data_IF_020088805446
#
_entry.id   IF_020088805446
#
_cell.length_a   1.000
_cell.length_b   1.000
_cell.length_c   1.000
_cell.angle_alpha   90.00
_cell.angle_beta   90.00
_cell.angle_gamma   90.00
#
_symmetry.space_group_name_H-M   'P 1'
#
loop_
_entity.id
_entity.type
_entity.pdbx_description
1 polymer ?
#
# COMPACT_ATOMS: atom_id res chain seq x y z
N UNK A 1 7.65 16.55 -26.79
CA UNK A 1 7.26 15.26 -26.28
C UNK A 1 8.62 14.84 -25.83
N UNK A 2 8.70 14.59 -24.36
CA UNK A 2 9.49 14.57 -23.07
C UNK A 2 9.93 13.34 -23.40
N UNK A 3 11.32 12.99 -23.99
CA UNK A 3 11.80 11.72 -23.82
C UNK A 3 11.94 11.22 -21.99
N UNK A 4 11.29 9.66 -22.39
CA UNK A 4 11.49 8.80 -21.19
C UNK A 4 12.77 8.65 -20.87
N UNK A 5 13.70 8.85 -20.05
CA UNK A 5 15.03 8.20 -19.96
C UNK A 5 14.99 6.86 -19.29
N UNK A 6 15.20 6.16 -19.83
CA UNK A 6 14.98 4.19 -19.30
C UNK A 6 16.17 4.58 -18.54
N UNK A 7 15.76 4.11 -16.79
CA UNK A 7 16.82 4.09 -16.34
C UNK A 7 17.10 2.53 -16.38
N UNK A 8 18.44 2.13 -17.18
CA UNK A 8 18.28 0.76 -17.07
C UNK A 8 18.94 0.24 -15.50
N UNK A 9 17.94 -1.00 -15.12
CA UNK A 9 17.70 -1.31 -14.29
C UNK A 9 19.41 -1.76 -13.82
N UNK A 10 19.97 -1.98 -13.16
CA UNK A 10 21.37 -2.76 -12.62
C UNK A 10 20.50 -4.18 -12.15
N UNK A 11 22.13 -5.18 -12.23
CA UNK A 11 21.82 -5.99 -12.02
C UNK A 11 21.06 -6.80 -10.24
N UNK A 12 21.53 -5.59 -9.31
CA UNK A 12 21.00 -5.22 -7.89
C UNK A 12 19.60 -4.80 -8.15
N UNK A 13 19.67 -3.31 -8.98
CA UNK A 13 18.31 -2.93 -9.03
C UNK A 13 16.97 -4.25 -9.22
N UNK A 14 17.16 -4.87 -10.03
CA UNK A 14 16.38 -5.65 -10.47
C UNK A 14 15.83 -7.13 -9.53
N UNK A 15 16.92 -7.26 -8.38
CA UNK A 15 16.62 -8.24 -7.43
C UNK A 15 15.80 -7.22 -6.44
N UNK A 16 16.07 -6.04 -5.86
CA UNK A 16 15.56 -5.16 -5.43
C UNK A 16 14.21 -4.86 -5.95
N UNK A 17 13.47 -4.51 -6.85
CA UNK A 17 12.41 -4.62 -7.17
C UNK A 17 11.75 -5.92 -7.55
N UNK A 18 12.29 -7.10 -7.53
CA UNK A 18 11.14 -8.41 -7.92
C UNK A 18 11.47 -8.66 -6.28
N UNK A 19 12.06 -8.13 -5.33
CA UNK A 19 11.62 -8.38 -4.21
C UNK A 19 10.47 -7.66 -3.34
N UNK A 20 10.21 -6.40 -3.93
CA UNK A 20 9.35 -5.17 -3.94
C UNK A 20 8.35 -5.64 -4.13
N UNK A 21 8.30 -6.26 -5.53
CA UNK A 21 7.00 -6.79 -6.42
C UNK A 21 6.82 -8.22 -5.50
N UNK A 22 7.17 -9.24 -4.97
CA UNK A 22 7.02 -10.30 -3.90
C UNK A 22 6.10 -9.63 -2.66
N UNK A 23 6.73 -8.90 -2.01
CA UNK A 23 6.08 -8.32 -0.75
C UNK A 23 4.89 -7.54 -0.41
N UNK A 24 4.96 -6.62 -2.32
CA UNK A 24 2.94 -6.49 -2.54
C UNK A 24 2.63 -7.41 -2.74
N UNK A 25 2.88 -8.31 -3.65
CA UNK A 25 2.11 -9.72 -3.90
C UNK A 25 1.88 -10.28 -2.69
N UNK A 26 2.02 -10.18 -1.86
CA UNK A 26 2.05 -11.11 -0.42
C UNK A 26 0.76 -10.33 0.01
N UNK A 27 0.16 -8.91 -0.59
CA UNK A 27 -0.94 -8.98 0.39
C UNK A 27 -2.37 -9.79 -0.54
N UNK A 28 -2.01 -10.34 -1.67
CA UNK A 28 -3.19 -11.23 -2.06
C UNK A 28 -3.57 -12.30 -0.99
N UNK A 29 -2.94 -12.45 -0.03
CA UNK A 29 -3.01 -14.08 1.07
C UNK A 29 -2.70 -13.19 2.40
N UNK A 30 -3.16 -11.85 2.39
CA UNK A 30 -3.26 -11.42 3.13
C UNK A 30 -5.41 -11.52 3.15
N UNK A 31 -5.77 -11.87 4.31
CA UNK A 31 -7.13 -11.83 4.44
C UNK A 31 -8.06 -10.46 4.82
N UNK A 32 -8.65 -9.54 5.02
CA UNK A 32 -9.53 -9.10 5.82
C UNK A 32 -9.85 -9.32 6.89
N UNK A 33 -8.95 -9.20 7.96
CA UNK A 33 -9.42 -9.71 9.29
C UNK A 33 -10.50 -9.45 9.54
N UNK A 34 -11.07 -8.17 9.36
CA UNK A 34 -12.63 -7.73 10.13
C UNK A 34 -13.24 -8.86 9.74
N UNK A 35 -13.40 -9.77 7.99
CA UNK A 35 -14.21 -10.57 7.66
C UNK A 35 -13.84 -12.22 8.03
N UNK A 36 -12.73 -12.45 8.29
CA UNK A 36 -12.01 -13.48 9.26
C UNK A 36 -12.89 -13.64 10.69
N UNK A 37 -12.41 -12.53 11.19
CA UNK A 37 -13.40 -12.51 12.95
C UNK A 37 -15.23 -12.68 12.46
N UNK A 38 -15.30 -12.57 11.53
CA UNK A 38 -16.96 -12.79 11.46
C UNK A 38 -17.22 -14.34 10.82
N UNK A 39 -15.88 -14.94 10.62
CA UNK A 39 -16.64 -15.71 10.16
C UNK A 39 -17.19 -16.07 8.77
N UNK A 40 -16.56 -15.56 8.10
CA UNK A 40 -17.01 -15.49 6.23
C UNK A 40 -15.94 -16.39 5.62
N UNK A 41 -16.75 -16.84 5.18
CA UNK A 41 -16.06 -18.13 4.43
C UNK A 41 -15.28 -17.64 3.03
N UNK A 42 -13.69 -17.64 2.57
CA UNK A 42 -13.17 -16.92 1.97
C UNK A 42 -13.27 -15.58 1.40
N UNK A 43 -12.61 -14.79 2.50
CA UNK A 43 -12.79 -13.16 2.44
C UNK A 43 -11.77 -12.75 1.65
N UNK A 44 -12.47 -11.47 1.08
CA UNK A 44 -11.61 -10.94 0.41
C UNK A 44 -9.86 -10.70 0.69
N UNK A 45 -9.42 -10.52 0.16
CA UNK A 45 -7.77 -10.39 0.31
C UNK A 45 -7.69 -8.71 0.33
N UNK A 46 -6.24 -7.66 1.07
CA UNK A 46 -6.12 -6.42 1.38
C UNK A 46 -6.30 -5.97 -0.38
N UNK A 47 -5.88 -7.05 -1.22
CA UNK A 47 -4.99 -6.09 -2.17
C UNK A 47 -6.86 -6.67 -3.19
N UNK A 48 -7.81 -7.02 -2.86
CA UNK A 48 -9.01 -7.15 -3.28
C UNK A 48 -9.43 -5.53 -3.19
N UNK A 49 -9.56 -5.51 -1.84
CA UNK A 49 -9.95 -3.68 -1.18
C UNK A 49 -9.74 -2.62 -2.06
N UNK A 50 -8.15 -2.41 -1.61
CA UNK A 50 -7.38 -1.97 -2.50
C UNK A 50 -7.57 -1.75 -3.99
N UNK A 51 -7.58 -2.63 -5.09
CA UNK A 51 -8.44 -2.43 -6.40
C UNK A 51 -9.59 -1.54 -6.70
N UNK A 52 -11.15 -2.19 -5.56
CA UNK A 52 -11.92 -1.85 -5.65
C UNK A 52 -11.78 -0.41 -4.77
N UNK A 53 -11.26 0.11 -4.30
CA UNK A 53 -10.99 1.22 -4.34
C UNK A 53 -10.61 2.41 -4.74
N UNK A 54 -9.25 1.99 -5.68
CA UNK A 54 -9.11 2.53 -6.91
C UNK A 54 -10.03 2.66 -8.07
N UNK A 55 -10.63 1.79 -8.13
CA UNK A 55 -12.14 1.35 -9.02
C UNK A 55 -12.75 2.69 -9.12
N UNK A 56 -13.28 3.03 -7.56
CA UNK A 56 -14.23 3.94 -7.26
C UNK A 56 -13.37 5.40 -6.76
N UNK A 57 -11.99 5.79 -6.65
CA UNK A 57 -11.64 7.07 -7.05
C UNK A 57 -12.01 7.28 -8.67
N UNK A 58 -11.92 6.16 -9.61
CA UNK A 58 -11.43 6.42 -11.26
C UNK A 58 -13.60 7.13 -11.32
N UNK A 59 -14.29 6.38 -11.06
CA UNK A 59 -16.01 6.87 -11.09
C UNK A 59 -16.53 7.86 -10.60
N UNK A 60 -15.79 7.87 -8.80
CA UNK A 60 -16.67 8.71 -8.19
C UNK A 60 -16.07 10.31 -8.74
N UNK A 61 -16.95 11.39 -8.81
CA UNK A 61 -17.15 12.71 -9.45
C UNK A 61 -16.90 13.11 -8.24
N UNK A 62 -15.63 14.03 -7.93
CA UNK A 62 -15.41 15.38 -7.32
C UNK A 62 -14.39 16.04 -7.97
N UNK A 63 -14.79 17.10 -8.44
CA UNK A 63 -13.94 18.78 -9.20
C UNK A 63 -13.12 19.17 -8.49
N UNK A 64 -13.08 19.08 -6.99
CA UNK A 64 -12.08 19.51 -6.21
C UNK A 64 -11.08 18.78 -6.10
N UNK A 65 -10.96 17.51 -6.33
CA UNK A 65 -9.86 16.18 -6.00
C UNK A 65 -8.69 16.08 -7.12
N UNK A 66 -7.80 15.61 -7.05
CA UNK A 66 -7.00 14.68 -8.28
C UNK A 66 -7.65 13.66 -8.28
N UNK A 67 -8.04 13.10 -9.21
CA UNK A 67 -8.10 11.68 -9.50
C UNK A 67 -7.21 10.80 -9.45
N UNK A 68 -5.62 10.69 -10.01
CA UNK A 68 -5.13 10.11 -10.33
C UNK A 68 -3.99 10.15 -9.14
N UNK A 69 -3.80 11.17 -7.90
CA UNK A 69 -3.40 11.51 -6.64
C UNK A 69 -4.50 9.97 -5.63
N UNK A 70 -5.67 10.51 -5.78
CA UNK A 70 -6.56 9.49 -5.05
C UNK A 70 -6.85 7.56 -5.47
N UNK A 71 -5.92 8.47 -6.57
CA UNK A 71 -6.12 6.27 -7.03
C UNK A 71 -4.53 5.68 -6.37
N UNK A 72 -3.61 6.64 -6.77
CA UNK A 72 -2.21 6.41 -6.23
C UNK A 72 -2.36 5.60 -4.60
N UNK A 73 -3.36 6.86 -3.97
CA UNK A 73 -3.65 6.92 -2.53
C UNK A 73 -4.04 5.72 -2.26
N UNK A 74 -4.86 5.35 -2.76
CA UNK A 74 -5.90 3.95 -2.62
C UNK A 74 -5.29 2.69 -2.92
N UNK A 75 -3.89 2.42 -3.92
CA UNK A 75 -3.18 1.70 -4.50
C UNK A 75 -2.12 1.20 -3.35
N UNK A 76 -2.18 2.65 -2.32
CA UNK A 76 -0.82 2.59 -1.47
C UNK A 76 -1.21 2.09 -0.07
N UNK A 77 -2.12 2.70 0.57
CA UNK A 77 -2.48 2.96 1.73
C UNK A 77 -2.35 1.49 2.70
N UNK A 78 -2.46 0.27 2.23
CA UNK A 78 -2.31 -0.64 3.13
C UNK A 78 -1.39 -1.71 2.56
N UNK A 79 -0.53 -0.78 1.96
CA UNK A 79 1.10 -1.84 1.65
C UNK A 79 1.89 -2.44 2.69
N UNK A 80 1.36 -1.04 3.64
CA UNK A 80 1.92 -1.57 5.03
C UNK A 80 1.98 -3.31 5.19
N UNK A 81 0.44 -3.82 5.12
CA UNK A 81 -0.09 -5.11 5.62
C UNK A 81 0.32 -6.15 4.85
N UNK A 82 1.33 -5.68 4.22
CA UNK A 82 1.99 -6.79 3.24
C UNK A 82 3.55 -7.57 4.32
N UNK A 83 3.79 -7.06 5.15
CA UNK A 83 4.50 -7.05 6.48
C UNK A 83 4.19 -7.02 7.71
N UNK A 84 2.78 -6.31 7.97
CA UNK A 84 2.05 -5.94 9.54
C UNK A 84 1.27 -7.26 9.60
N UNK A 85 0.58 -7.22 8.44
CA UNK A 85 -0.42 -8.10 8.46
C UNK A 85 -1.55 -7.08 8.78
N UNK A 86 -3.25 -7.47 8.31
CA UNK A 86 -4.38 -6.37 8.77
C UNK A 86 -4.82 -6.51 9.92
N UNK A 87 -4.21 -5.13 10.63
CA UNK A 87 -4.50 -5.48 11.76
C UNK A 87 -6.01 -4.62 12.38
N UNK A 88 -6.78 -5.64 12.44
CA UNK A 88 -8.36 -5.46 13.08
C UNK A 88 -8.59 -4.65 14.65
N UNK A 89 -9.62 -3.93 14.89
CA UNK A 89 -9.87 -3.20 16.44
C UNK A 89 -10.15 -4.34 17.09
N UNK A 90 -10.60 -5.51 16.75
CA UNK A 90 -10.57 -6.77 18.11
C UNK A 90 -8.88 -7.14 18.32
N UNK A 91 -8.12 -6.77 17.85
CA UNK A 91 -6.27 -7.24 18.05
C UNK A 91 -5.78 -6.30 19.34
N UNK A 92 -6.88 -4.69 19.54
CA UNK A 92 -6.52 -4.33 20.86
C UNK A 92 -5.01 -3.68 20.41
N UNK A 93 -4.68 -3.97 19.67
CA UNK A 93 -3.16 -3.08 19.24
C UNK A 93 -3.20 -1.52 19.01
N UNK A 94 -2.36 -0.74 20.25
CA UNK A 94 -2.40 0.89 20.39
C UNK A 94 -2.67 1.18 19.11
N UNK A 95 -2.97 2.47 18.39
CA UNK A 95 -2.99 3.37 17.46
C UNK A 95 -1.54 3.60 16.83
N UNK A 96 -1.19 4.27 18.13
CA UNK A 96 0.67 4.15 18.26
C UNK A 96 1.71 3.17 17.78
N UNK A 97 1.08 2.12 17.89
CA UNK A 97 2.10 1.23 17.91
C UNK A 97 1.83 0.44 16.31
N UNK A 98 0.28 0.54 15.96
CA UNK A 98 0.02 0.08 14.71
C UNK A 98 0.80 1.20 13.52
N UNK A 99 0.71 2.11 14.13
CA UNK A 99 0.97 3.30 13.25
C UNK A 99 3.16 3.02 12.98
N UNK A 100 3.56 2.69 14.06
CA UNK A 100 5.11 2.87 14.35
C UNK A 100 5.26 1.49 13.51
N UNK A 101 4.49 0.21 13.60
CA UNK A 101 4.59 -1.07 12.87
C UNK A 101 4.60 -0.58 11.23
N UNK A 102 3.43 -0.30 11.11
CA UNK A 102 2.94 0.24 9.27
C UNK A 102 4.16 1.34 8.89
N UNK A 103 4.72 2.18 9.86
CA UNK A 103 5.64 2.85 9.32
C UNK A 103 6.97 2.23 8.48
N UNK A 104 7.50 1.32 9.68
CA UNK A 104 8.96 0.56 9.80
C UNK A 104 8.85 -0.19 8.44
N UNK A 105 7.70 -1.17 7.99
CA UNK A 105 7.01 -1.58 7.18
C UNK A 105 7.31 -0.37 5.94
N UNK A 106 6.92 0.45 5.53
CA UNK A 106 6.39 0.98 4.55
C UNK A 106 8.60 1.73 4.08
N UNK A 107 8.89 1.83 5.12
CA UNK A 107 10.67 2.12 5.24
C UNK A 107 11.25 1.29 4.36
N UNK A 108 10.84 0.01 4.45
CA UNK A 108 11.47 -1.28 4.39
C UNK A 108 11.03 -1.59 3.02
N UNK A 109 9.98 -1.00 2.95
CA UNK A 109 9.84 -1.88 1.33
C UNK A 109 9.87 -0.64 0.57
N UNK A 110 9.69 0.73 0.73
CA UNK A 110 10.36 1.99 -0.22
C UNK A 110 11.81 2.22 -0.41
N UNK A 111 12.69 1.68 0.73
CA UNK A 111 14.10 1.36 0.66
C UNK A 111 14.66 0.00 -0.91
N UNK A 112 13.53 -0.87 -0.97
CA UNK A 112 13.81 -1.16 -2.27
C UNK A 112 13.50 -0.54 -3.51
N UNK A 113 12.84 0.73 -3.55
CA UNK A 113 12.99 1.09 -4.93
C UNK A 113 14.23 2.59 -5.39
N UNK A 114 14.19 2.63 -6.18
CA UNK A 114 15.02 4.23 -6.63
C UNK A 114 14.35 5.37 -5.33
N UNK A 115 15.69 5.93 -5.35
CA UNK A 115 14.72 6.97 -4.46
C UNK A 115 13.86 7.83 -4.59
N UNK A 116 13.54 8.54 -5.65
CA UNK A 116 12.36 9.02 -6.13
C UNK A 116 11.62 8.51 -6.16
N UNK A 117 11.19 7.33 -6.42
CA UNK A 117 10.13 6.33 -6.68
C UNK A 117 9.73 5.96 -4.92
N UNK A 118 10.72 5.77 -4.34
CA UNK A 118 10.66 4.89 -2.87
C UNK A 118 9.91 6.54 -2.18
N UNK A 119 10.79 7.28 -2.33
CA UNK A 119 10.11 8.44 -1.59
C UNK A 119 8.58 8.50 -1.87
N UNK A 120 8.34 9.17 -2.85
CA UNK A 120 6.77 9.25 -3.94
C UNK A 120 5.41 8.45 -2.96
N UNK A 121 6.18 6.79 -2.87
CA UNK A 121 5.19 5.61 -2.33
C UNK A 121 5.18 6.09 -0.49
N UNK A 122 6.52 6.72 -0.38
CA UNK A 122 6.45 6.92 1.19
C UNK A 122 5.41 7.81 1.74
N UNK A 123 5.12 9.16 0.70
CA UNK A 123 4.74 10.08 1.29
C UNK A 123 3.48 10.29 0.79
N UNK A 124 2.91 9.38 -0.43
CA UNK A 124 1.97 8.91 -0.53
C UNK A 124 0.78 8.08 0.98
N UNK A 125 1.73 7.08 1.42
CA UNK A 125 1.24 6.49 2.34
C UNK A 125 1.18 7.34 3.70
N UNK A 126 1.80 8.06 3.93
CA UNK A 126 1.97 9.23 5.29
C UNK A 126 1.04 9.96 5.17
N UNK A 127 0.82 10.62 4.15
CA UNK A 127 -0.34 11.59 3.91
C UNK A 127 -1.71 11.08 4.16
N UNK A 128 -1.98 9.64 3.32
CA UNK A 128 -3.12 8.66 3.87
C UNK A 128 -3.17 8.12 5.49
N UNK A 129 -1.79 7.88 5.95
CA UNK A 129 -1.72 7.63 7.36
C UNK A 129 -2.17 8.59 8.65
N UNK A 130 -1.89 10.10 7.67
CA UNK A 130 -2.91 11.43 8.96
C UNK A 130 -3.79 11.46 9.00
N UNK A 131 -5.03 10.56 7.88
CA UNK A 131 -6.51 10.68 8.06
C UNK A 131 -6.71 9.43 8.97
N UNK A 132 -5.38 8.44 9.59
CA UNK A 132 -5.56 7.52 9.95
C UNK A 132 -5.36 7.58 11.52
N UNK A 133 -4.43 8.83 11.99
CA UNK A 133 -3.94 9.08 12.85
C UNK A 133 -4.93 9.52 13.91
#
# INVERSE_FOLDING_TARGET
MASASSVAVSGRGARNLLQFLRLVGQLKRVPRTGWVYRNVERPESVSDHMYRMAVMALVTKDDHLNKDRCVRLALVHDMAECIVGDIAPADNIPKEEKHRREEEAMKQLTQLLPKDLGKELYELWEESSVTQR
#
